data_IF_085858642717
#
_entry.id   IF_085858642717
#
_cell.length_a   1.000
_cell.length_b   1.000
_cell.length_c   1.000
_cell.angle_alpha   90.00
_cell.angle_beta   90.00
_cell.angle_gamma   90.00
#
_symmetry.space_group_name_H-M   'P 1'
#
loop_
_entity.id
_entity.type
_entity.pdbx_description
1 polymer ?
#
# COMPACT_ATOMS: atom_id res chain seq x y z
N UNK A 1 15.33 -13.88 -22.33
CA UNK A 1 15.30 -15.25 -20.83
C UNK A 1 14.82 -16.63 -21.12
N UNK A 2 15.63 -17.25 -20.64
CA UNK A 2 15.01 -18.82 -20.57
C UNK A 2 14.02 -18.66 -18.80
N UNK A 3 12.46 -19.04 -19.05
CA UNK A 3 11.91 -19.66 -17.61
C UNK A 3 12.58 -20.49 -17.54
N UNK A 4 12.90 -21.21 -16.19
CA UNK A 4 13.92 -22.46 -16.31
C UNK A 4 12.54 -23.77 -16.14
N UNK A 5 13.54 -24.66 -16.62
CA UNK A 5 12.84 -25.81 -17.20
C UNK A 5 11.70 -26.55 -16.38
N UNK A 6 11.99 -26.00 -14.97
CA UNK A 6 11.49 -26.77 -13.65
C UNK A 6 9.72 -25.98 -13.92
N UNK A 7 9.98 -25.03 -14.46
CA UNK A 7 8.48 -24.07 -14.55
C UNK A 7 6.96 -25.05 -15.15
N UNK A 8 6.14 -25.26 -13.82
CA UNK A 8 5.30 -25.90 -14.44
C UNK A 8 4.48 -25.12 -15.98
N UNK A 9 3.55 -25.41 -16.45
CA UNK A 9 2.53 -25.33 -17.76
C UNK A 9 1.97 -23.81 -17.04
N UNK A 10 1.60 -23.73 -15.92
CA UNK A 10 0.61 -23.16 -15.82
C UNK A 10 1.33 -21.77 -14.98
N UNK A 11 2.70 -22.08 -14.28
CA UNK A 11 3.84 -21.34 -13.89
C UNK A 11 3.59 -20.31 -15.32
N UNK A 12 4.43 -20.95 -16.22
CA UNK A 12 4.62 -20.10 -17.18
C UNK A 12 3.84 -19.75 -18.07
N UNK A 13 2.60 -19.96 -17.99
CA UNK A 13 1.55 -19.27 -18.55
C UNK A 13 1.30 -17.64 -17.80
N UNK A 14 1.13 -17.93 -16.69
CA UNK A 14 0.87 -16.88 -15.23
C UNK A 14 2.37 -16.06 -15.82
N UNK A 15 3.76 -16.11 -15.90
CA UNK A 15 4.64 -15.32 -16.56
C UNK A 15 4.51 -14.87 -17.72
N UNK A 16 4.16 -15.36 -18.78
CA UNK A 16 4.03 -14.74 -19.94
C UNK A 16 3.04 -14.15 -20.55
N UNK A 17 1.98 -14.44 -20.12
CA UNK A 17 0.58 -13.49 -20.18
C UNK A 17 0.69 -12.29 -19.84
N UNK A 18 0.49 -11.15 -19.93
CA UNK A 18 1.40 -10.28 -19.88
C UNK A 18 0.06 -8.43 -19.63
N UNK A 19 -0.57 -9.15 -20.42
CA UNK A 19 -1.71 -8.26 -20.59
C UNK A 19 -2.98 -8.29 -19.99
N UNK A 20 -3.91 -7.32 -19.41
CA UNK A 20 -5.03 -6.98 -18.69
C UNK A 20 -4.80 -7.35 -16.99
N UNK A 21 -6.12 -7.70 -16.85
CA UNK A 21 -6.26 -8.00 -15.28
C UNK A 21 -5.88 -8.95 -15.10
N UNK A 22 -4.88 -9.66 -13.90
CA UNK A 22 -4.55 -11.26 -14.08
C UNK A 22 -4.89 -11.57 -12.53
N UNK A 23 -5.25 -12.54 -11.84
CA UNK A 23 -5.66 -13.15 -10.94
C UNK A 23 -5.04 -14.55 -10.59
N UNK A 24 -3.76 -14.76 -9.43
CA UNK A 24 -3.30 -16.04 -10.00
C UNK A 24 -3.25 -16.71 -8.31
N UNK A 25 -4.29 -17.16 -8.23
CA UNK A 25 -4.72 -18.31 -6.57
C UNK A 25 -3.67 -19.36 -6.89
N UNK A 26 -3.22 -19.53 -5.45
CA UNK A 26 -1.67 -20.40 -5.56
C UNK A 26 -1.71 -21.50 -4.00
N UNK A 27 -1.49 -22.30 -3.84
CA UNK A 27 -1.71 -22.92 -2.43
C UNK A 27 -0.14 -22.41 -1.55
N UNK A 28 0.13 -22.64 -0.60
CA UNK A 28 1.54 -22.69 -0.05
C UNK A 28 2.57 -23.18 -0.74
N UNK A 29 4.18 -22.56 -0.70
CA UNK A 29 4.81 -23.21 -1.35
C UNK A 29 4.86 -23.19 -3.31
N UNK A 30 3.90 -23.23 -3.82
CA UNK A 30 3.60 -23.13 -5.05
C UNK A 30 4.44 -22.53 -6.47
N UNK A 31 5.54 -21.17 -5.57
CA UNK A 31 6.51 -20.64 -6.17
C UNK A 31 5.69 -19.31 -6.93
N UNK A 32 4.57 -18.67 -5.66
CA UNK A 32 3.87 -17.53 -5.81
C UNK A 32 4.88 -16.19 -6.25
N UNK A 33 6.15 -15.86 -5.41
CA UNK A 33 6.92 -14.71 -6.00
C UNK A 33 8.35 -15.17 -6.88
N UNK A 34 8.50 -16.93 -7.19
CA UNK A 34 9.14 -17.12 -8.39
C UNK A 34 7.71 -17.04 -9.73
N UNK A 35 6.78 -16.75 -9.60
CA UNK A 35 5.91 -16.25 -11.18
C UNK A 35 6.74 -14.89 -10.97
N UNK A 36 5.93 -14.10 -9.86
CA UNK A 36 6.06 -12.85 -9.93
C UNK A 36 7.67 -11.83 -10.34
N UNK A 37 8.36 -12.53 -9.90
CA UNK A 37 9.53 -12.45 -10.08
C UNK A 37 10.31 -12.68 -11.69
N UNK A 38 10.20 -13.81 -12.08
CA UNK A 38 10.04 -14.15 -13.44
C UNK A 38 8.98 -13.41 -14.48
N UNK A 39 7.76 -13.01 -14.13
CA UNK A 39 7.29 -12.16 -14.50
C UNK A 39 7.92 -11.06 -14.81
N UNK A 40 8.37 -10.18 -14.10
CA UNK A 40 8.92 -9.07 -13.55
C UNK A 40 10.21 -9.21 -14.96
N UNK A 41 11.20 -9.66 -14.29
CA UNK A 41 11.98 -10.15 -15.75
C UNK A 41 11.62 -10.69 -16.91
N UNK A 42 10.78 -11.01 -17.38
CA UNK A 42 10.33 -11.19 -18.99
C UNK A 42 9.51 -10.17 -19.26
N UNK A 43 9.17 -9.32 -18.80
CA UNK A 43 8.57 -7.56 -19.11
C UNK A 43 9.77 -6.95 -19.49
N UNK A 44 10.33 -6.74 -18.50
CA UNK A 44 11.87 -6.36 -18.96
C UNK A 44 12.55 -7.06 -20.06
N UNK A 45 12.78 -7.88 -19.96
CA UNK A 45 14.41 -9.04 -20.60
C UNK A 45 13.55 -9.39 -22.36
N UNK A 46 12.29 -9.81 -22.10
CA UNK A 46 11.44 -10.00 -23.62
C UNK A 46 10.40 -8.94 -24.09
N UNK A 47 9.82 -8.29 -23.23
CA UNK A 47 8.80 -7.19 -23.96
C UNK A 47 9.56 -5.71 -24.04
N UNK A 48 10.62 -5.57 -23.40
CA UNK A 48 11.36 -4.37 -23.33
C UNK A 48 10.79 -3.07 -22.32
N UNK A 49 10.09 -3.78 -21.85
CA UNK A 49 9.46 -3.08 -20.60
C UNK A 49 10.45 -1.99 -20.02
N UNK A 50 10.20 -0.83 -20.20
CA UNK A 50 10.58 0.38 -19.15
C UNK A 50 10.66 -0.21 -17.46
N UNK A 51 12.02 -0.84 -16.60
CA UNK A 51 11.71 -0.80 -15.23
C UNK A 51 11.12 -0.27 -14.46
N UNK A 52 11.35 1.09 -14.88
CA UNK A 52 10.81 2.04 -14.24
C UNK A 52 8.89 2.34 -14.02
N UNK A 53 8.42 1.61 -15.48
CA UNK A 53 7.15 1.57 -15.60
C UNK A 53 6.62 0.74 -14.62
N UNK A 54 7.24 -0.31 -14.22
CA UNK A 54 6.76 -1.55 -13.30
C UNK A 54 6.91 -1.36 -11.70
N UNK A 55 5.53 -1.59 -11.37
CA UNK A 55 4.91 -1.77 -9.64
C UNK A 55 5.34 -3.00 -9.15
N UNK A 56 5.82 -2.57 -8.13
CA UNK A 56 5.66 -4.61 -7.12
C UNK A 56 5.43 -4.04 -5.80
N UNK A 57 4.70 -4.68 -5.32
CA UNK A 57 4.48 -4.21 -4.28
C UNK A 57 3.66 -5.64 -3.05
N UNK A 58 4.32 -5.93 -2.04
CA UNK A 58 4.27 -6.61 -1.19
C UNK A 58 4.05 -6.43 0.07
N UNK A 59 3.76 -6.88 1.30
CA UNK A 59 3.33 -6.43 2.93
C UNK A 59 4.41 -6.39 3.50
N UNK A 60 5.42 -6.71 3.31
CA UNK A 60 6.90 -7.01 4.01
C UNK A 60 8.04 -6.62 3.81
N UNK A 61 8.79 -5.73 4.16
CA UNK A 61 10.23 -5.11 3.54
C UNK A 61 10.92 -6.26 3.40
N UNK A 62 11.48 -7.30 4.34
CA UNK A 62 12.03 -8.48 3.84
C UNK A 62 11.46 -9.57 2.13
N UNK A 63 10.39 -9.18 2.16
CA UNK A 63 10.04 -10.09 1.01
C UNK A 63 9.62 -9.18 0.20
N UNK A 64 9.97 -7.55 -0.08
CA UNK A 64 10.49 -6.69 -0.67
C UNK A 64 12.21 -7.04 -0.92
N UNK A 65 12.97 -7.17 -0.26
CA UNK A 65 14.20 -7.58 -0.46
C UNK A 65 15.08 -8.62 -1.00
N UNK A 66 14.02 -9.34 -0.50
CA UNK A 66 14.01 -10.82 -1.44
C UNK A 66 13.52 -10.71 -2.90
N UNK A 67 12.57 -10.52 -3.14
CA UNK A 67 12.12 -10.04 -4.59
C UNK A 67 13.04 -9.35 -5.76
N UNK A 68 13.55 -7.86 -4.80
CA UNK A 68 14.80 -7.16 -5.44
C UNK A 68 15.87 -8.30 -5.85
N UNK A 69 16.50 -8.70 -4.37
CA UNK A 69 17.52 -9.51 -4.93
C UNK A 69 17.39 -10.41 -6.19
N UNK A 70 16.74 -11.52 -5.60
CA UNK A 70 16.64 -12.57 -7.00
C UNK A 70 16.14 -11.71 -8.10
N UNK A 71 15.31 -10.37 -8.31
CA UNK A 71 15.19 -9.83 -9.91
C UNK A 71 16.56 -9.26 -10.10
N UNK A 72 17.45 -9.38 -9.82
CA UNK A 72 18.83 -8.43 -9.91
C UNK A 72 19.44 -9.66 -9.93
N UNK A 73 19.57 -11.09 -9.93
CA UNK A 73 20.53 -12.14 -10.39
C UNK A 73 19.95 -12.71 -11.39
N UNK A 74 18.52 -12.12 -12.09
CA UNK A 74 17.93 -12.59 -13.37
C UNK A 74 18.71 -11.67 -14.79
N UNK A 75 18.35 -10.24 -14.17
CA UNK A 75 18.34 -9.24 -15.15
C UNK A 75 19.29 -8.51 -14.70
N UNK A 76 20.18 -8.45 -13.65
CA UNK A 76 21.35 -7.93 -13.25
C UNK A 76 20.71 -6.33 -13.41
N UNK A 77 21.37 -5.26 -13.56
CA UNK A 77 21.45 -3.99 -13.11
C UNK A 77 20.40 -3.12 -13.70
N UNK A 78 19.76 -3.86 -14.47
CA UNK A 78 18.22 -3.17 -15.60
C UNK A 78 17.23 -3.60 -14.30
N UNK A 79 17.61 -4.15 -13.17
CA UNK A 79 16.63 -3.97 -12.14
C UNK A 79 15.95 -3.12 -11.70
N UNK A 80 15.69 -2.03 -12.22
CA UNK A 80 14.96 -0.14 -11.53
C UNK A 80 13.74 -0.14 -11.70
N UNK A 81 12.95 -1.60 -11.56
CA UNK A 81 11.63 -1.51 -11.36
C UNK A 81 11.25 -0.98 -9.80
N UNK A 82 10.37 -0.08 -9.16
CA UNK A 82 9.78 0.34 -7.96
C UNK A 82 8.86 -1.50 -7.24
N UNK A 83 10.13 -1.81 -6.14
CA UNK A 83 9.50 -3.18 -5.41
C UNK A 83 9.81 -2.85 -3.87
N UNK A 84 8.36 -3.10 -3.59
CA UNK A 84 8.63 -2.71 -2.22
C UNK A 84 7.06 -2.61 -1.09
N UNK A 85 7.25 -2.44 -0.09
CA UNK A 85 5.65 -2.30 0.96
C UNK A 85 4.60 -0.94 -0.06
N UNK A 86 3.50 -1.50 0.32
CA UNK A 86 2.63 0.19 0.16
C UNK A 86 3.16 1.11 1.09
N UNK A 87 3.03 0.68 1.79
CA UNK A 87 3.47 2.41 2.54
C UNK A 87 4.52 2.91 1.97
N UNK A 88 6.19 2.26 1.46
CA UNK A 88 7.28 2.63 0.90
C UNK A 88 7.24 3.20 -0.39
N UNK A 89 5.72 2.89 -0.88
CA UNK A 89 5.69 3.60 -1.72
C UNK A 89 4.70 4.60 -1.87
N UNK A 90 3.78 4.56 -1.10
CA UNK A 90 3.37 5.83 -0.63
C UNK A 90 4.12 7.17 -0.31
N UNK A 91 5.08 6.84 0.88
CA UNK A 91 6.05 7.81 0.87
C UNK A 91 6.88 7.87 0.07
N UNK A 92 7.10 7.10 -1.17
CA UNK A 92 7.67 7.60 -1.92
C UNK A 92 6.96 8.89 -3.03
N UNK A 93 5.61 8.49 -2.87
CA UNK A 93 4.90 9.24 -3.73
C UNK A 93 4.43 10.61 -2.95
N UNK A 94 4.17 9.98 -2.02
CA UNK A 94 4.42 11.92 -0.86
C UNK A 94 5.47 12.63 -0.75
N UNK A 95 6.68 12.33 -1.01
CA UNK A 95 7.72 12.80 -0.86
C UNK A 95 7.87 13.83 -2.48
N UNK A 96 7.15 13.51 -3.20
CA UNK A 96 6.60 14.50 -4.83
C UNK A 96 5.82 15.08 -4.38
N UNK A 97 4.72 14.18 -4.09
CA UNK A 97 3.26 15.32 -4.19
C UNK A 97 2.47 15.98 -2.60
N UNK A 98 2.96 15.90 -1.61
CA UNK A 98 2.69 15.96 -0.39
C UNK A 98 2.24 17.33 -0.13
N UNK A 99 3.42 18.49 -0.98
CA UNK A 99 2.99 20.26 -0.90
C UNK A 99 1.95 20.47 -1.19
N UNK A 100 0.89 19.68 -2.27
CA UNK A 100 -0.44 19.67 -2.46
C UNK A 100 -1.43 19.97 -1.69
N UNK A 101 -0.86 19.43 -0.20
CA UNK A 101 -1.75 19.73 1.12
C UNK A 101 -1.04 20.65 2.16
N UNK A 102 0.08 21.55 1.79
CA UNK A 102 0.53 22.39 2.83
C UNK A 102 1.43 21.96 3.47
N UNK A 103 1.83 20.73 3.47
CA UNK A 103 3.03 19.81 4.01
C UNK A 103 4.20 19.95 2.98
N UNK A 104 5.59 19.91 3.74
CA UNK A 104 6.64 20.29 3.35
C UNK A 104 6.74 18.57 2.54
N UNK A 105 7.64 18.64 1.80
CA UNK A 105 8.40 17.18 0.96
C UNK A 105 9.57 16.30 2.04
N UNK A 106 9.73 17.21 3.28
CA UNK A 106 10.29 16.91 4.06
C UNK A 106 9.69 16.29 5.36
N UNK A 107 8.73 15.59 5.36
CA UNK A 107 7.98 15.75 6.70
C UNK A 107 8.98 13.98 7.35
N UNK A 108 8.20 13.87 8.34
CA UNK A 108 8.46 12.92 9.55
C UNK A 108 7.85 11.82 9.35
N UNK A 109 8.00 10.23 9.60
CA UNK A 109 7.12 9.37 9.51
C UNK A 109 6.78 8.73 11.19
N UNK A 110 6.23 8.68 11.93
CA UNK A 110 6.11 7.93 13.57
C UNK A 110 5.94 6.43 13.17
N UNK A 111 6.78 6.16 13.63
CA UNK A 111 6.85 4.37 14.24
C UNK A 111 5.39 4.32 14.96
N UNK A 112 5.56 3.08 15.44
CA UNK A 112 4.52 3.38 16.51
C UNK A 112 4.78 3.28 17.83
N UNK A 113 5.78 3.24 17.95
CA UNK A 113 6.78 3.86 19.31
C UNK A 113 6.54 5.54 19.26
N UNK A 114 7.18 6.25 18.41
CA UNK A 114 6.76 7.74 18.19
C UNK A 114 5.72 8.40 18.81
N UNK A 115 4.05 7.13 17.52
CA UNK A 115 3.16 7.88 18.07
C UNK A 115 2.54 7.51 19.25
N UNK A 116 2.87 6.41 20.47
CA UNK A 116 2.28 6.30 21.16
C UNK A 116 3.28 7.22 22.10
N UNK A 117 4.52 7.89 22.15
CA UNK A 117 4.83 9.19 22.98
C UNK A 117 4.19 10.73 22.35
N UNK A 118 3.85 10.20 21.33
CA UNK A 118 3.28 11.57 20.86
C UNK A 118 1.88 11.61 21.54
N UNK A 119 1.32 10.68 21.27
CA UNK A 119 -0.19 10.44 22.24
C UNK A 119 -0.24 10.70 23.87
N UNK A 120 0.89 10.48 24.36
CA UNK A 120 1.25 10.80 25.81
C UNK A 120 1.59 12.15 25.93
N UNK A 121 2.24 12.64 25.22
CA UNK A 121 2.72 14.36 25.24
C UNK A 121 1.43 14.73 25.19
N UNK A 122 0.72 14.61 23.98
CA UNK A 122 -0.53 15.78 23.79
C UNK A 122 -1.46 15.24 25.12
N UNK A 123 -1.74 14.10 25.57
CA UNK A 123 -2.82 13.92 26.91
C UNK A 123 -1.79 14.49 28.39
N UNK A 124 -0.94 14.62 28.53
CA UNK A 124 0.32 15.38 29.37
C UNK A 124 -0.24 17.34 29.11
N UNK A 125 -0.03 17.28 28.09
CA UNK A 125 -0.37 18.81 27.56
C UNK A 125 -2.21 19.61 28.13
N UNK A 126 -2.54 18.07 28.23
CA UNK A 126 -4.10 18.46 28.75
C UNK A 126 -4.29 18.15 29.50
N UNK A 127 -3.48 18.00 30.88
CA UNK A 127 -3.44 17.58 31.94
C UNK A 127 -3.93 16.27 32.40
N UNK A 128 -3.76 15.17 31.52
CA UNK A 128 -4.34 14.07 31.00
C UNK A 128 -3.03 13.14 31.30
N UNK A 129 -2.67 12.30 32.85
CA UNK A 129 -1.45 11.16 32.60
C UNK A 129 -2.23 10.41 32.38
N UNK A 130 -1.59 9.71 30.95
CA UNK A 130 -2.00 8.46 30.65
C UNK A 130 -1.15 6.88 30.87
N UNK A 131 -1.57 5.80 31.76
CA UNK A 131 -0.77 4.55 32.03
C UNK A 131 -1.02 4.06 30.18
N UNK A 132 0.32 3.32 29.80
CA UNK A 132 0.81 2.82 28.94
C UNK A 132 -0.10 1.74 27.99
N UNK A 133 -0.99 1.07 28.55
CA UNK A 133 -2.18 0.35 28.46
C UNK A 133 -3.39 1.57 27.80
N UNK A 134 -3.82 2.51 28.73
CA UNK A 134 -4.79 3.00 28.29
C UNK A 134 -4.23 4.68 26.82
N UNK A 135 -2.91 4.52 26.78
CA UNK A 135 -2.13 5.23 25.84
C UNK A 135 -2.13 4.05 24.44
N UNK A 136 -2.07 2.47 24.63
CA UNK A 136 -2.44 2.01 23.55
C UNK A 136 -3.67 1.53 23.51
N UNK A 137 -4.64 1.52 24.17
CA UNK A 137 -6.02 1.50 23.39
C UNK A 137 -6.59 2.83 22.75
N UNK A 138 -6.06 4.15 23.52
CA UNK A 138 -6.09 5.32 22.01
C UNK A 138 -5.39 5.29 21.17
N UNK A 139 -4.39 4.65 21.10
CA UNK A 139 -3.33 4.85 19.94
C UNK A 139 -4.12 3.77 18.43
N UNK A 140 -4.68 2.73 19.03
CA UNK A 140 -5.68 1.75 18.25
C UNK A 140 -6.91 2.37 18.04
N UNK A 141 -7.89 3.02 19.05
CA UNK A 141 -8.77 3.98 19.04
C UNK A 141 -8.64 5.19 17.47
N UNK A 142 -7.14 5.49 17.56
CA UNK A 142 -7.50 6.53 16.45
C UNK A 142 -7.09 5.87 15.14
N UNK A 143 -6.09 4.61 15.16
CA UNK A 143 -6.00 3.48 14.19
C UNK A 143 -7.34 3.51 13.81
N UNK A 144 -8.54 3.05 13.69
CA UNK A 144 -9.95 2.69 14.04
C UNK A 144 -10.31 3.81 13.14
N UNK A 145 -10.12 5.35 13.74
CA UNK A 145 -11.22 6.64 13.36
C UNK A 145 -10.13 6.99 12.22
N UNK A 146 -9.48 6.79 11.82
CA UNK A 146 -8.32 7.15 10.67
C UNK A 146 -8.69 5.94 9.52
N UNK A 147 -9.59 5.04 9.72
CA UNK A 147 -10.08 4.21 8.77
C UNK A 147 -11.06 4.96 7.49
N UNK A 148 -12.17 6.08 8.65
CA UNK A 148 -12.41 7.37 7.66
C UNK A 148 -11.39 8.35 7.36
N UNK A 149 -10.86 8.29 5.64
CA UNK A 149 -10.71 9.33 5.45
C UNK A 149 -10.59 11.13 6.07
N UNK A 150 -11.85 11.26 6.24
CA UNK A 150 -12.57 12.67 6.45
C UNK A 150 -11.58 13.25 6.86
N UNK A 151 -10.89 12.37 8.42
CA UNK A 151 -9.93 13.72 8.84
C UNK A 151 -8.82 14.47 8.11
N UNK A 152 -8.47 13.74 6.81
CA UNK A 152 -7.31 14.40 5.81
C UNK A 152 -7.57 15.71 6.07
N UNK A 153 -9.18 15.86 5.20
CA UNK A 153 -8.93 16.94 5.17
C UNK A 153 -8.79 18.31 5.95
N UNK A 154 -8.57 17.94 7.49
CA UNK A 154 -8.56 18.88 8.25
C UNK A 154 -7.25 19.25 8.40
N UNK A 155 -6.38 17.95 8.21
CA UNK A 155 -4.91 18.18 7.92
C UNK A 155 -4.53 18.86 6.72
N UNK A 156 -5.45 18.50 5.71
CA UNK A 156 -4.46 19.15 4.54
C UNK A 156 -4.93 20.27 3.89
N UNK A 157 -5.83 21.19 4.51
CA UNK A 157 -6.28 22.51 4.30
C UNK A 157 -5.39 23.52 4.66
N UNK A 158 -5.54 24.63 3.62
CA UNK A 158 -4.82 25.52 4.15
C UNK A 158 -5.47 26.13 5.18
N UNK A 159 -6.46 26.54 6.43
CA UNK A 159 -6.89 27.02 7.09
C UNK A 159 -7.39 25.64 7.95
N UNK A 160 -6.34 25.79 8.93
CA UNK A 160 -6.76 24.66 9.94
C UNK A 160 -7.30 25.26 10.70
N UNK A 161 -8.13 26.47 11.06
CA UNK A 161 -9.00 26.90 12.46
C UNK A 161 -10.12 25.66 12.53
N UNK A 162 -10.44 25.00 11.80
CA UNK A 162 -11.41 24.00 11.99
C UNK A 162 -11.08 22.98 12.71
N UNK A 163 -9.41 22.38 12.75
CA UNK A 163 -8.74 21.54 13.55
C UNK A 163 -8.84 22.27 14.82
N UNK A 164 -8.42 23.26 14.79
CA UNK A 164 -7.98 24.23 16.15
C UNK A 164 -9.49 24.17 17.05
N UNK A 165 -10.26 24.58 16.58
CA UNK A 165 -12.06 24.76 17.21
C UNK A 165 -11.89 23.33 17.77
N UNK A 166 -12.07 21.99 16.97
CA UNK A 166 -12.34 20.84 17.39
C UNK A 166 -11.08 20.52 18.80
N UNK A 167 -9.96 20.54 18.23
CA UNK A 167 -8.90 20.40 19.72
C UNK A 167 -9.33 21.35 20.72
N UNK A 168 -10.08 22.33 20.68
CA UNK A 168 -10.51 23.27 21.91
C UNK A 168 -11.63 22.91 22.45
N UNK A 169 -12.65 22.58 21.77
CA UNK A 169 -14.35 22.67 21.77
C UNK A 169 -14.46 21.23 22.44
N UNK A 170 -14.07 20.37 21.78
CA UNK A 170 -14.59 19.09 21.85
C UNK A 170 -14.53 18.36 23.14
N UNK A 171 -15.98 17.90 23.77
CA UNK A 171 -16.26 17.48 25.49
C UNK A 171 -15.96 16.44 25.68
N UNK A 172 -15.55 14.72 24.50
CA UNK A 172 -15.31 14.13 24.81
C UNK A 172 -13.73 13.44 24.49
N UNK A 173 -13.25 12.73 25.69
CA UNK A 173 -11.74 13.39 26.12
C UNK A 173 -11.08 12.22 24.72
N UNK A 174 -11.76 10.96 24.37
CA UNK A 174 -10.81 10.80 23.51
C UNK A 174 -10.82 11.14 21.93
N UNK A 175 -11.90 11.86 21.84
CA UNK A 175 -12.11 12.51 20.31
C UNK A 175 -10.92 14.37 20.57
N UNK A 176 -10.64 14.37 21.90
CA UNK A 176 -10.48 15.85 22.17
C UNK A 176 -8.13 15.34 22.06
N UNK A 177 -8.43 13.94 22.65
CA UNK A 177 -7.40 13.45 22.53
C UNK A 177 -6.42 13.76 20.93
N UNK A 178 -7.25 12.91 20.04
CA UNK A 178 -7.20 12.75 18.40
C UNK A 178 -7.42 13.79 18.16
N UNK A 179 -8.04 15.10 18.06
CA UNK A 179 -8.09 16.16 16.95
C UNK A 179 -6.77 16.94 17.62
N UNK A 180 -6.25 16.97 19.05
CA UNK A 180 -4.73 17.20 19.41
C UNK A 180 -3.98 16.54 18.83
N UNK A 181 -3.79 15.14 18.80
CA UNK A 181 -3.09 14.50 18.10
C UNK A 181 -2.75 14.80 16.64
N UNK A 182 -3.99 14.88 15.82
CA UNK A 182 -3.72 15.64 14.49
C UNK A 182 -3.32 17.04 14.27
N UNK A 183 -3.07 17.67 15.44
CA UNK A 183 -2.84 18.99 15.26
C UNK A 183 -1.14 19.24 15.73
N UNK A 184 -1.26 18.14 16.37
CA UNK A 184 0.54 17.50 16.66
C UNK A 184 1.30 17.48 15.42
N UNK A 185 0.45 16.35 14.85
CA UNK A 185 1.26 16.05 13.88
C UNK A 185 1.21 17.55 12.57
N UNK A 186 0.62 17.88 12.60
CA UNK A 186 0.56 19.09 11.22
C UNK A 186 1.47 19.79 12.18
N UNK A 187 1.48 20.33 12.97
CA UNK A 187 2.98 21.34 13.96
C UNK A 187 3.77 20.60 13.88
N UNK A 188 4.11 19.35 13.40
CA UNK A 188 5.65 18.59 13.82
C UNK A 188 5.93 18.03 11.87
N UNK A 189 4.73 18.55 11.34
CA UNK A 189 4.85 17.82 9.72
C UNK A 189 5.37 16.51 9.72
N UNK A 190 4.51 15.85 10.68
CA UNK A 190 4.71 14.16 10.75
C UNK A 190 3.41 13.42 10.33
N UNK A 191 3.52 12.16 10.13
CA UNK A 191 2.75 11.47 9.44
C UNK A 191 3.12 9.96 10.41
N UNK A 192 1.72 9.47 10.31
CA UNK A 192 1.64 7.90 11.00
C UNK A 192 1.63 6.96 10.04
N UNK A 193 1.56 5.81 9.91
CA UNK A 193 1.77 4.52 8.81
C UNK A 193 -0.10 4.95 8.40
N UNK A 194 -1.02 5.13 9.01
CA UNK A 194 -1.92 4.99 8.35
C UNK A 194 -2.46 6.28 7.59
N UNK A 195 -1.58 7.85 7.74
CA UNK A 195 -1.49 8.58 7.23
C UNK A 195 -0.75 8.53 5.70
N UNK A 196 0.21 7.78 5.46
CA UNK A 196 0.67 7.38 4.01
C UNK A 196 -0.15 7.28 3.08
N UNK A 197 -1.06 5.88 3.41
CA UNK A 197 -1.73 5.50 2.68
C UNK A 197 -3.00 6.65 2.02
N UNK A 198 -3.60 7.06 3.20
CA UNK A 198 -4.77 8.27 3.12
C UNK A 198 -4.35 9.33 2.50
N UNK A 199 -3.56 9.95 2.75
CA UNK A 199 -2.81 11.02 2.09
C UNK A 199 -3.29 10.90 0.43
N UNK A 200 -2.19 9.89 0.31
CA UNK A 200 -1.66 9.16 -1.03
C UNK A 200 -3.03 9.16 -1.65
N UNK A 201 -4.19 7.88 -1.15
CA UNK A 201 -5.16 8.21 -1.89
C UNK A 201 -5.79 9.50 -1.82
N UNK A 202 -5.99 10.53 -1.27
CA UNK A 202 -6.38 11.76 -0.72
C UNK A 202 -5.97 12.68 -2.29
N UNK A 203 -4.89 12.54 -2.46
CA UNK A 203 -4.06 13.51 -3.19
C UNK A 203 -4.68 12.22 -4.83
N UNK A 204 -4.54 11.56 -5.19
CA UNK A 204 -4.71 10.97 -6.27
C UNK A 204 -6.19 10.77 -6.71
N UNK A 205 -7.03 10.81 -5.70
CA UNK A 205 -8.25 11.10 -5.83
C UNK A 205 -9.06 12.56 -6.28
N UNK A 206 -8.45 13.66 -5.61
CA UNK A 206 -8.74 15.13 -5.58
C UNK A 206 -7.88 15.66 -6.64
N UNK A 207 -6.70 15.00 -7.21
CA UNK A 207 -5.95 15.86 -8.47
C UNK A 207 -5.77 15.13 -9.98
N UNK A 208 -6.46 15.43 -10.65
CA UNK A 208 -6.83 14.36 -11.48
C UNK A 208 -5.32 14.32 -12.39
N UNK A 209 -4.84 15.64 -12.60
CA UNK A 209 -3.60 15.78 -13.08
C UNK A 209 -2.36 14.33 -12.64
N UNK A 210 -2.22 14.61 -11.24
CA UNK A 210 -1.17 13.83 -10.46
C UNK A 210 -1.35 12.46 -11.16
N UNK A 211 -3.01 12.00 -10.72
CA UNK A 211 -3.05 10.68 -11.07
C UNK A 211 -3.50 10.09 -12.56
N UNK A 212 -3.02 11.27 -13.22
CA UNK A 212 -2.92 10.66 -14.66
C UNK A 212 -1.20 10.44 -14.66
N UNK A 213 -0.33 11.34 -14.78
CA UNK A 213 0.59 11.57 -14.24
C UNK A 213 1.33 9.91 -13.61
N UNK A 214 0.40 9.70 -12.47
CA UNK A 214 1.41 8.03 -11.78
C UNK A 214 0.55 7.20 -12.68
N UNK A 215 -0.28 7.42 -12.93
CA UNK A 215 -1.01 6.15 -13.47
C UNK A 215 0.23 5.81 -14.87
N UNK A 216 0.51 6.86 -15.66
CA UNK A 216 1.53 6.37 -16.92
C UNK A 216 2.77 5.89 -16.25
N UNK A 217 3.10 6.04 -15.66
CA UNK A 217 4.48 5.89 -14.52
C UNK A 217 4.21 4.24 -14.46
N UNK A 218 2.97 4.03 -14.66
CA UNK A 218 2.22 2.12 -13.64
C UNK A 218 2.00 1.42 -14.58
N UNK A 219 2.70 1.00 -15.89
CA UNK A 219 1.98 0.28 -16.78
C UNK A 219 2.01 -0.96 -16.28
N UNK A 220 2.55 -1.38 -15.44
CA UNK A 220 2.60 -2.85 -14.78
C UNK A 220 2.24 -2.74 -13.48
N UNK A 221 1.18 -3.00 -12.78
CA UNK A 221 1.15 -3.10 -11.36
C UNK A 221 1.15 -4.49 -10.67
N UNK A 222 2.05 -5.33 -10.01
CA UNK A 222 2.25 -6.32 -9.98
C UNK A 222 1.61 -6.68 -8.02
N UNK A 223 1.34 -7.04 -7.71
CA UNK A 223 0.93 -7.59 -6.06
C UNK A 223 1.37 -8.79 -5.45
N UNK A 224 1.84 -9.10 -4.66
CA UNK A 224 2.00 -10.52 -3.77
C UNK A 224 1.31 -10.52 -2.35
N UNK A 225 1.11 -11.59 -2.16
CA UNK A 225 0.05 -12.11 -0.91
C UNK A 225 -1.12 -11.57 -1.05
N UNK A 226 -1.90 -11.22 -2.07
CA UNK A 226 -3.11 -10.37 -2.11
C UNK A 226 -3.91 -10.81 -1.56
N UNK A 227 -4.43 -11.57 -0.69
CA UNK A 227 -5.16 -12.29 0.20
C UNK A 227 -4.75 -11.42 1.43
N UNK A 228 -4.05 -10.37 1.49
CA UNK A 228 -3.88 -9.97 2.87
C UNK A 228 -3.99 -8.34 2.68
N UNK A 229 -4.83 -8.13 1.50
CA UNK A 229 -4.61 -6.70 0.94
C UNK A 229 -6.06 -6.25 1.78
N UNK A 230 -6.28 -4.78 2.33
CA UNK A 230 -7.14 -4.16 3.05
C UNK A 230 -8.15 -3.33 1.73
N UNK A 231 -8.96 -2.27 1.97
CA UNK A 231 -9.31 -2.25 0.93
C UNK A 231 -9.07 -0.58 0.68
N UNK A 232 -7.91 -0.06 1.62
CA UNK A 232 -7.07 0.90 0.85
C UNK A 232 -6.09 0.61 -0.17
N UNK A 233 -5.79 -0.43 0.54
CA UNK A 233 -4.62 -1.01 -0.87
C UNK A 233 -4.79 -1.46 -2.21
N UNK A 234 -6.44 -2.04 -1.68
CA UNK A 234 -7.19 -2.41 -2.88
C UNK A 234 -7.39 -0.70 -3.62
N UNK A 235 -7.90 0.29 -3.22
CA UNK A 235 -8.47 0.84 -3.88
C UNK A 235 -7.06 2.22 -4.75
N UNK A 236 -5.73 1.25 -4.31
CA UNK A 236 -4.68 2.22 -4.68
C UNK A 236 -4.10 1.34 -5.67
N UNK A 237 -4.03 0.10 -5.79
CA UNK A 237 -3.94 -0.86 -6.88
C UNK A 237 -4.85 -0.34 -7.78
N UNK A 238 -6.12 -0.02 -7.57
CA UNK A 238 -7.21 0.08 -8.70
C UNK A 238 -6.46 1.33 -9.44
N UNK A 239 -6.43 2.12 -8.74
CA UNK A 239 -5.96 4.06 -9.05
C UNK A 239 -5.17 3.57 -9.84
N UNK A 240 -3.84 2.90 -9.23
CA UNK A 240 -2.49 2.91 -9.92
C UNK A 240 -2.59 2.04 -11.90
N UNK A 241 -3.55 0.88 -11.68
CA UNK A 241 -3.54 0.39 -12.95
C UNK A 241 -4.71 0.73 -13.73
N UNK A 242 -5.15 2.11 -13.42
CA UNK A 242 -6.35 2.74 -14.18
C UNK A 242 -6.41 2.55 -15.18
N UNK A 243 -4.73 3.23 -15.78
CA UNK A 243 -4.73 3.42 -17.51
C UNK A 243 -4.73 2.74 -18.08
N UNK A 244 -3.64 1.59 -17.65
CA UNK A 244 -3.64 0.19 -18.40
C UNK A 244 -3.99 -0.94 -18.41
N UNK A 245 -4.88 -1.19 -17.15
CA UNK A 245 -5.51 -2.68 -16.82
C UNK A 245 -4.52 -3.67 -16.88
N UNK A 246 -3.22 -2.70 -16.25
CA UNK A 246 -1.95 -4.62 -16.27
C UNK A 246 -2.08 -4.66 -14.72
N UNK A 247 -2.94 -5.38 -13.61
CA UNK A 247 -3.01 -5.51 -12.93
C UNK A 247 -2.56 -7.09 -12.65
N UNK A 248 -1.63 -7.75 -12.17
CA UNK A 248 -1.30 -9.01 -11.60
C UNK A 248 -1.15 -8.96 -10.33
N UNK A 249 -2.09 -10.15 -10.17
CA UNK A 249 -2.16 -10.03 -8.08
C UNK A 249 -1.76 -11.66 -8.07
N UNK A 250 -1.45 -11.97 -6.92
CA UNK A 250 -0.90 -13.53 -6.94
C UNK A 250 -1.58 -13.75 -4.72
N UNK A 251 -1.75 -14.27 -4.78
CA UNK A 251 -2.40 -14.99 -3.35
C UNK A 251 -3.18 -16.25 -3.30
N UNK A 252 -3.22 -16.09 -1.88
CA UNK A 252 -3.42 -18.08 -1.33
C UNK A 252 -5.09 -17.65 -0.65
N UNK A 253 -6.09 -17.87 -0.90
CA UNK A 253 -7.35 -17.59 -0.44
C UNK A 253 -7.49 -18.26 1.06
N UNK A 254 -6.51 -19.34 1.10
CA UNK A 254 -6.62 -20.16 2.51
C UNK A 254 -5.66 -19.46 3.40
N UNK A 255 -4.86 -18.84 3.31
CA UNK A 255 -4.26 -18.01 4.34
C UNK A 255 -4.11 -16.93 4.33
N UNK A 256 -5.75 -16.10 4.44
CA UNK A 256 -5.57 -14.64 5.29
C UNK A 256 -5.07 -15.25 6.95
N UNK A 257 -3.99 -14.52 7.25
CA UNK A 257 -4.24 -14.27 8.74
C UNK A 257 -4.22 -13.00 8.94
N UNK A 258 -4.41 -12.01 8.55
CA UNK A 258 -4.07 -10.63 8.64
C UNK A 258 -6.04 -10.14 8.70
N UNK A 259 -7.14 -10.91 8.92
CA UNK A 259 -8.74 -10.07 9.16
C UNK A 259 -8.84 -9.18 10.19
N UNK A 260 -7.97 -9.33 11.42
CA UNK A 260 -7.84 -8.23 12.30
C UNK A 260 -7.16 -7.04 11.46
N UNK A 261 -6.32 -7.15 10.84
CA UNK A 261 -6.13 -6.00 10.32
C UNK A 261 -6.82 -4.97 9.08
N UNK A 262 -8.25 -5.95 9.39
CA UNK A 262 -8.90 -5.25 8.06
C UNK A 262 -8.66 -5.97 6.96
N UNK A 263 -7.72 -6.38 6.70
CA UNK A 263 -7.80 -7.67 5.22
C UNK A 263 -8.93 -8.56 4.91
N UNK A 264 -9.14 -8.42 3.28
CA UNK A 264 -10.57 -9.02 3.52
C UNK A 264 -10.21 -9.92 2.21
N UNK A 265 -10.70 -11.24 2.42
CA UNK A 265 -10.20 -12.82 1.13
C UNK A 265 -11.06 -12.28 0.36
N UNK A 266 -12.65 -11.73 0.96
CA UNK A 266 -12.99 -11.26 -0.44
C UNK A 266 -12.66 -10.40 -1.59
N UNK A 267 -12.02 -9.67 -1.54
CA UNK A 267 -10.80 -8.78 -2.69
C UNK A 267 -10.41 -9.72 -3.92
N UNK A 268 -9.92 -11.07 -3.10
CA UNK A 268 -8.92 -12.37 -4.29
C UNK A 268 -10.21 -13.06 -4.49
N UNK A 269 -11.18 -13.22 -4.20
CA UNK A 269 -11.93 -14.33 -4.14
C UNK A 269 -13.25 -13.27 -6.00
N UNK A 270 -13.36 -11.89 -5.04
CA UNK A 270 -14.01 -11.12 -5.74
C UNK A 270 -13.18 -10.57 -6.94
N UNK A 271 -11.99 -10.50 -7.20
CA UNK A 271 -11.10 -9.50 -8.25
C UNK A 271 -11.84 -9.61 -9.33
N UNK A 272 -12.04 -10.62 -10.45
CA UNK A 272 -13.01 -10.56 -11.39
C UNK A 272 -14.02 -9.58 -11.59
N UNK A 273 -15.32 -9.24 -10.28
CA UNK A 273 -15.70 -8.25 -10.70
C UNK A 273 -15.87 -6.88 -10.22
N UNK A 274 -14.41 -6.91 -9.50
CA UNK A 274 -13.86 -5.37 -9.30
C UNK A 274 -13.16 -4.46 -10.00
N UNK A 275 -12.02 -5.69 -10.70
CA UNK A 275 -11.16 -5.35 -11.62
C UNK A 275 -11.81 -5.34 -13.16
N UNK A 276 -13.25 -5.90 -13.79
CA UNK A 276 -13.86 -6.42 -14.78
C UNK A 276 -12.92 -6.92 -16.07
N UNK A 277 -12.89 -7.10 -16.75
CA UNK A 277 -12.12 -8.57 -17.85
C UNK A 277 -10.61 -8.90 -17.16
N UNK A 278 -11.40 -10.17 -16.61
CA UNK A 278 -10.21 -11.00 -16.02
C UNK A 278 -10.29 -11.73 -17.23
N UNK A 279 -9.27 -11.95 -18.06
CA UNK A 279 -8.98 -12.42 -19.08
C UNK A 279 -8.37 -14.46 -19.01
N UNK A 280 -7.76 -14.43 -17.47
CA UNK A 280 -7.32 -15.57 -16.87
C UNK A 280 -7.39 -15.50 -15.40
N UNK A 281 -8.27 -16.72 -14.50
CA UNK A 281 -8.20 -16.58 -13.31
C UNK A 281 -7.26 -18.02 -13.77
N UNK A 282 -6.40 -18.36 -12.74
CA UNK A 282 -5.74 -19.48 -12.32
C UNK A 282 -5.24 -20.01 -11.20
N UNK A 283 -6.41 -20.86 -11.29
CA UNK A 283 -7.29 -21.23 -10.18
C UNK A 283 -5.77 -23.17 -9.98
N UNK A 284 -4.89 -22.75 -8.84
CA UNK A 284 -4.38 -23.79 -8.52
C UNK A 284 -2.75 -23.64 -9.49
N UNK A 285 -1.94 -23.19 -8.59
CA UNK A 285 -0.53 -23.26 -9.05
C UNK A 285 -0.29 -24.31 -8.01
N UNK A 286 -0.17 -25.52 -8.45
CA UNK A 286 0.42 -26.61 -7.82
C UNK A 286 2.06 -27.04 -7.47
N UNK A 287 2.55 -27.43 -6.31
CA UNK A 287 3.49 -28.17 -6.03
C UNK A 287 4.16 -28.52 -7.16
N UNK A 288 5.40 -28.55 -7.23
CA UNK A 288 5.94 -29.27 -8.91
C UNK A 288 6.53 -30.71 -8.10
N UNK A 289 5.83 -31.43 -8.69
CA UNK A 289 6.10 -33.00 -8.24
C UNK A 289 7.72 -33.11 -8.74
#
# INVERSE_FOLDING_TARGET
MNIPERATKEQTEAITQTEGNIRVASVPGSGKTFVLTYRIAYLITELFVEPSSIVALTFTNKAASQMKHRLRNIVGDNANCFTGTFHGYCNMFLKEEIHRLTFPKTFTILDKKAELEMIKDVAEDMGISLKDNTAKKIMSDIDITKQDMSYVELMAGVDKTELKRRASSEKNVDKKVFYNYLKRQCDNYALDFEDLINFTLYILNRNEDVRIRWQEKCQYVLCDEYQDVNMKQDMLLHILSGLYQNLFVVGDDDQNIYTWRGSDPEYMINFDKTHGNVPVSYTHLTLPT
#
